data_IF_625765740942
#
_entry.id   IF_625765740942
#
_cell.length_a   1.000
_cell.length_b   1.000
_cell.length_c   1.000
_cell.angle_alpha   90.00
_cell.angle_beta   90.00
_cell.angle_gamma   90.00
#
_symmetry.space_group_name_H-M   'P 1'
#
loop_
_entity.id
_entity.type
_entity.pdbx_description
1 polymer ?
#
# COMPACT_ATOMS: atom_id res chain seq x y z
N UNK A 1 -36.97 17.90 -7.72
CA UNK A 1 -35.75 17.19 -6.44
C UNK A 1 -34.92 17.00 -7.41
N UNK A 2 -33.94 18.58 -6.67
CA UNK A 2 -32.56 18.40 -7.73
C UNK A 2 -31.77 17.66 -6.51
N UNK A 3 -30.99 16.53 -6.90
CA UNK A 3 -29.99 15.67 -6.84
C UNK A 3 -28.99 16.76 -6.71
N UNK A 4 -28.15 16.76 -5.22
CA UNK A 4 -26.81 17.85 -5.29
C UNK A 4 -25.79 16.47 -5.56
N UNK A 5 -25.66 16.88 -6.82
CA UNK A 5 -24.67 16.07 -6.72
C UNK A 5 -23.05 16.69 -5.66
N UNK A 6 -22.99 15.84 -4.86
CA UNK A 6 -21.93 15.80 -4.09
C UNK A 6 -20.60 15.34 -4.70
N UNK A 7 -20.17 16.57 -5.22
CA UNK A 7 -18.58 16.67 -5.52
C UNK A 7 -17.44 16.36 -4.49
N UNK A 8 -17.19 14.48 -4.31
CA UNK A 8 -16.02 14.54 -2.98
C UNK A 8 -14.78 15.10 -4.17
N UNK A 9 -14.50 15.84 -3.83
CA UNK A 9 -12.60 16.62 -3.47
C UNK A 9 -11.81 15.77 -3.30
N UNK A 10 -10.44 15.67 -3.91
CA UNK A 10 -9.61 15.00 -3.19
C UNK A 10 -8.60 16.30 -3.38
N UNK A 11 -7.71 16.31 -1.93
CA UNK A 11 -6.89 17.69 -2.29
C UNK A 11 -5.61 16.74 -2.20
N UNK A 12 -4.88 17.15 -2.76
CA UNK A 12 -3.27 16.62 -2.58
C UNK A 12 -2.06 17.83 -2.11
N UNK A 13 -1.31 17.24 -0.64
CA UNK A 13 -0.36 18.64 -0.81
C UNK A 13 0.59 17.67 -1.16
N UNK A 14 1.33 18.16 -2.40
CA UNK A 14 3.02 18.01 -3.21
C UNK A 14 4.30 18.85 -2.83
N UNK A 15 5.08 18.49 -2.37
CA UNK A 15 6.36 19.63 -2.25
C UNK A 15 6.56 19.75 -4.21
N UNK A 16 7.35 21.23 -3.57
CA UNK A 16 8.15 21.58 -4.77
C UNK A 16 8.60 20.99 -5.97
N UNK A 17 9.39 19.91 -5.46
CA UNK A 17 9.85 19.11 -6.38
C UNK A 17 9.36 18.21 -7.09
N UNK A 18 8.04 17.78 -6.35
CA UNK A 18 6.89 16.66 -6.89
C UNK A 18 5.96 17.19 -7.71
N UNK A 19 5.78 19.12 -7.54
CA UNK A 19 4.67 19.46 -8.23
C UNK A 19 5.85 19.67 -9.42
N UNK A 20 6.39 20.16 -9.71
CA UNK A 20 7.54 20.26 -11.04
C UNK A 20 7.81 19.20 -11.79
N UNK A 21 7.86 18.18 -11.35
CA UNK A 21 8.04 16.99 -11.68
C UNK A 21 6.50 16.47 -12.56
N UNK A 22 5.49 16.68 -11.53
CA UNK A 22 3.93 16.35 -12.47
C UNK A 22 3.44 17.42 -13.52
N UNK A 23 4.12 18.53 -13.39
CA UNK A 23 3.74 19.74 -14.15
C UNK A 23 4.27 19.39 -15.58
N UNK A 24 6.02 19.08 -15.40
CA UNK A 24 5.99 18.24 -16.78
C UNK A 24 5.53 17.10 -17.25
N UNK A 25 5.25 16.75 -16.73
CA UNK A 25 4.53 15.18 -17.08
C UNK A 25 3.44 15.47 -17.66
N UNK A 26 2.85 16.32 -17.33
CA UNK A 26 1.45 16.80 -17.51
C UNK A 26 0.95 17.57 -18.84
N UNK A 27 2.11 18.25 -19.00
CA UNK A 27 2.38 19.33 -20.58
C UNK A 27 3.07 18.45 -21.48
N UNK A 28 3.95 17.63 -20.88
CA UNK A 28 4.29 16.84 -21.87
C UNK A 28 3.34 15.46 -23.00
N UNK A 29 2.26 15.57 -21.70
CA UNK A 29 1.42 14.67 -22.18
C UNK A 29 -0.03 15.50 -22.44
N UNK A 30 -0.04 16.43 -23.08
CA UNK A 30 -1.07 17.42 -23.41
C UNK A 30 -2.74 17.87 -22.37
N UNK A 31 -1.74 17.48 -21.11
CA UNK A 31 -3.17 18.39 -20.19
C UNK A 31 -2.51 19.74 -20.03
N UNK A 32 -3.92 20.23 -19.83
CA UNK A 32 -3.48 21.78 -19.71
C UNK A 32 -3.79 21.85 -18.13
N UNK A 33 -3.81 20.99 -17.16
CA UNK A 33 -3.62 20.99 -15.50
C UNK A 33 -3.30 19.86 -15.16
N UNK A 34 -2.12 20.17 -14.04
CA UNK A 34 -1.90 18.87 -13.16
C UNK A 34 -2.91 18.10 -12.85
N UNK A 35 -4.46 18.62 -12.34
CA UNK A 35 -5.60 17.88 -11.79
C UNK A 35 -6.14 16.82 -12.53
N UNK A 36 -6.39 17.56 -14.29
CA UNK A 36 -6.83 16.49 -15.25
C UNK A 36 -5.86 15.30 -15.10
N UNK A 37 -4.66 15.32 -15.47
CA UNK A 37 -3.43 14.64 -15.81
C UNK A 37 -3.52 13.64 -13.93
N UNK A 38 -3.49 13.69 -13.28
CA UNK A 38 -3.73 13.40 -11.80
C UNK A 38 -4.94 12.26 -12.44
N UNK A 39 -6.30 12.97 -12.26
CA UNK A 39 -7.44 12.02 -12.64
C UNK A 39 -7.26 11.17 -13.68
N UNK A 40 -6.78 11.21 -14.72
CA UNK A 40 -6.99 10.38 -15.90
C UNK A 40 -5.45 9.72 -15.66
N UNK A 41 -4.77 9.62 -14.80
CA UNK A 41 -3.49 8.39 -14.64
C UNK A 41 -3.88 8.01 -13.31
N UNK A 42 -4.69 8.50 -11.79
CA UNK A 42 -5.24 7.61 -11.01
C UNK A 42 -6.67 6.70 -11.91
N UNK A 43 -6.98 6.92 -12.43
CA UNK A 43 -8.30 6.05 -13.26
C UNK A 43 -7.80 5.37 -14.41
N UNK A 44 -7.13 5.66 -15.33
CA UNK A 44 -6.15 4.60 -16.17
C UNK A 44 -5.15 4.15 -15.52
N UNK A 45 -4.55 4.34 -14.58
CA UNK A 45 -3.41 3.70 -13.73
C UNK A 45 -4.07 2.59 -13.51
N UNK A 46 -2.98 1.15 -14.08
CA UNK A 46 -3.39 0.02 -13.35
C UNK A 46 -3.06 -0.02 -11.64
N UNK A 47 -3.84 -1.00 -10.86
CA UNK A 47 -3.37 -0.46 -10.02
C UNK A 47 -2.55 -1.56 -9.71
N UNK A 48 -1.28 -0.82 -9.40
CA UNK A 48 0.41 -1.57 -9.12
C UNK A 48 -0.31 -3.02 -8.57
N UNK A 49 0.07 -3.74 -9.17
CA UNK A 49 -0.35 -5.52 -8.92
C UNK A 49 -0.76 -5.29 -7.52
N UNK A 50 -1.72 -5.91 -7.17
CA UNK A 50 -2.79 -6.60 -6.47
C UNK A 50 -1.97 -7.52 -5.84
N UNK A 51 -1.07 -7.69 -4.73
CA UNK A 51 -0.37 -8.58 -4.09
C UNK A 51 -1.09 -9.30 -3.53
N UNK A 52 -1.83 -10.78 -4.37
CA UNK A 52 -2.81 -11.59 -4.21
C UNK A 52 -1.81 -12.20 -3.24
N UNK A 53 -1.82 -12.65 -1.86
CA UNK A 53 -1.43 -12.77 -0.83
C UNK A 53 -2.08 -14.25 -0.69
N UNK A 54 -1.16 -14.82 -0.99
CA UNK A 54 -2.13 -16.59 -0.46
C UNK A 54 -2.41 -16.23 0.98
N UNK A 55 -3.84 -17.07 1.68
CA UNK A 55 -3.96 -16.92 3.44
C UNK A 55 -2.65 -17.75 4.04
N UNK A 56 -1.82 -18.27 3.27
CA UNK A 56 -0.56 -19.16 4.02
C UNK A 56 0.39 -17.90 4.34
N UNK A 57 0.66 -16.94 2.61
CA UNK A 57 1.82 -16.25 3.04
C UNK A 57 0.85 -14.25 3.66
N UNK A 58 -0.24 -14.23 3.78
CA UNK A 58 -0.74 -13.46 4.38
C UNK A 58 -0.46 -13.75 6.06
N UNK A 59 -1.26 -14.83 6.43
CA UNK A 59 -0.68 -15.51 7.94
C UNK A 59 0.68 -15.17 8.15
N UNK A 60 1.83 -16.11 7.34
CA UNK A 60 3.15 -15.56 7.51
C UNK A 60 3.37 -14.12 7.88
N UNK A 61 2.84 -13.02 7.36
CA UNK A 61 3.47 -11.45 7.22
C UNK A 61 2.74 -10.90 8.49
N UNK A 62 1.22 -11.89 9.02
CA UNK A 62 1.07 -11.39 10.58
C UNK A 62 1.69 -11.93 11.54
N UNK A 63 2.46 -12.69 11.21
CA UNK A 63 3.10 -13.22 12.61
C UNK A 63 4.30 -12.93 12.45
N UNK A 64 4.78 -12.84 11.69
CA UNK A 64 6.22 -11.62 11.30
C UNK A 64 6.02 -10.71 12.18
N UNK A 65 5.26 -9.44 11.41
CA UNK A 65 4.95 -8.33 12.32
C UNK A 65 4.56 -8.09 13.46
N UNK A 66 3.90 -9.61 14.19
CA UNK A 66 3.09 -9.43 15.45
C UNK A 66 4.97 -9.46 16.47
N UNK A 67 5.85 -10.99 15.82
CA UNK A 67 7.11 -10.65 16.44
C UNK A 67 7.75 -10.06 16.43
N UNK A 68 8.21 -9.03 15.33
CA UNK A 68 8.68 -7.69 15.32
C UNK A 68 8.24 -6.41 16.26
N UNK A 69 6.88 -6.82 16.94
CA UNK A 69 6.75 -5.59 17.87
C UNK A 69 6.78 -6.15 18.86
N UNK A 70 6.79 -7.48 19.49
CA UNK A 70 7.07 -8.43 20.58
C UNK A 70 8.65 -8.13 20.90
N UNK A 71 10.00 -8.08 19.88
CA UNK A 71 11.13 -8.12 19.67
C UNK A 71 11.77 -6.75 20.28
N UNK A 72 10.54 -5.74 19.42
CA UNK A 72 10.65 -4.08 19.98
C UNK A 72 10.28 -3.59 21.27
N UNK A 73 9.10 -4.46 22.05
CA UNK A 73 8.32 -3.96 23.23
C UNK A 73 9.59 -4.45 24.41
N UNK A 74 10.40 -5.74 24.25
CA UNK A 74 11.12 -6.15 25.62
C UNK A 74 10.41 -7.30 26.14
N UNK A 75 9.31 -8.07 25.52
CA UNK A 75 7.97 -8.82 26.14
C UNK A 75 8.52 -10.18 25.74
N UNK A 76 8.35 -10.91 26.78
CA UNK A 76 8.12 -12.37 26.55
C UNK A 76 9.01 -13.09 25.59
N UNK A 77 10.13 -13.50 25.16
CA UNK A 77 10.94 -14.92 24.89
C UNK A 77 9.43 -16.02 24.67
N UNK A 78 8.90 -16.79 25.91
CA UNK A 78 8.11 -17.41 26.18
C UNK A 78 6.91 -17.51 25.23
N UNK A 79 5.66 -16.43 25.15
CA UNK A 79 5.18 -16.46 23.57
C UNK A 79 5.70 -15.97 22.61
N UNK A 80 6.67 -15.75 22.28
CA UNK A 80 7.49 -15.74 21.03
C UNK A 80 7.76 -17.05 20.12
N UNK A 81 8.13 -18.31 20.85
CA UNK A 81 8.58 -19.90 20.63
C UNK A 81 6.99 -20.20 19.55
N UNK A 82 5.67 -20.64 20.41
CA UNK A 82 5.14 -20.99 19.31
C UNK A 82 4.63 -20.27 17.79
N UNK A 83 5.00 -19.02 17.94
CA UNK A 83 4.50 -17.93 16.72
C UNK A 83 5.82 -18.14 15.93
N UNK A 84 6.82 -18.51 16.44
CA UNK A 84 7.88 -18.39 15.34
C UNK A 84 7.81 -20.10 14.61
N UNK A 85 8.03 -21.35 15.23
CA UNK A 85 7.28 -22.33 15.07
C UNK A 85 6.49 -22.47 13.99
N UNK A 86 5.17 -21.67 14.12
CA UNK A 86 3.87 -21.62 13.07
C UNK A 86 5.03 -20.67 12.00
N UNK A 87 5.38 -19.76 11.74
CA UNK A 87 6.02 -18.92 10.84
C UNK A 87 7.49 -19.88 9.82
N UNK A 88 7.79 -20.90 10.66
CA UNK A 88 8.82 -21.91 10.04
C UNK A 88 8.06 -22.88 9.31
N UNK A 89 6.96 -23.20 9.78
CA UNK A 89 6.15 -24.15 8.91
C UNK A 89 5.58 -23.65 7.59
N UNK A 90 4.77 -22.14 8.34
CA UNK A 90 4.21 -21.76 7.02
C UNK A 90 5.33 -21.16 5.82
N UNK A 91 6.84 -21.10 6.21
CA UNK A 91 7.14 -20.39 5.26
C UNK A 91 8.46 -21.81 4.47
N UNK A 92 8.32 -23.56 5.41
CA UNK A 92 8.83 -24.42 4.65
C UNK A 92 7.48 -25.11 3.88
N UNK A 93 6.79 -25.05 3.84
CA UNK A 93 5.44 -24.93 2.83
C UNK A 93 5.27 -24.94 1.76
N UNK A 94 6.19 -22.69 1.80
CA UNK A 94 5.98 -22.48 0.46
C UNK A 94 6.68 -22.57 -0.50
N UNK A 95 8.20 -23.62 0.11
CA UNK A 95 9.02 -23.84 -0.53
C UNK A 95 9.12 -25.01 -1.16
N UNK A 96 8.10 -26.14 -0.87
CA UNK A 96 7.61 -27.03 -1.72
C UNK A 96 6.47 -27.37 -2.84
#
# INVERSE_FOLDING_TARGET
MAHANKSSSVTFRLSSEEKEKTEKKAEAAGYDTISAYVRDHVINGTPKDKLVLSPESFEGLAIASTLSGMLNNTSHSRESQPLLLRLTRILMAVKS
#
